data_IF_600016574068
#
_entry.id   IF_600016574068
#
_cell.length_a   1.000
_cell.length_b   1.000
_cell.length_c   1.000
_cell.angle_alpha   90.00
_cell.angle_beta   90.00
_cell.angle_gamma   90.00
#
_symmetry.space_group_name_H-M   'P 1'
#
loop_
_entity.id
_entity.type
_entity.pdbx_description
1 polymer ?
#
# COMPACT_ATOMS: atom_id res chain seq x y z
N UNK A 1 -2.61 6.93 -48.93
CA UNK A 1 -2.92 8.08 -48.10
C UNK A 1 -3.52 7.54 -46.82
N UNK A 2 -3.06 6.38 -45.67
CA UNK A 2 -3.94 6.25 -45.10
C UNK A 2 -4.64 7.20 -43.80
N UNK A 3 -5.41 7.41 -43.75
CA UNK A 3 -5.78 8.73 -42.60
C UNK A 3 -5.84 7.85 -41.54
N UNK A 4 -4.97 7.99 -39.84
CA UNK A 4 -5.16 7.20 -38.89
C UNK A 4 -6.40 7.51 -37.83
N UNK A 5 -7.22 5.98 -37.54
CA UNK A 5 -8.42 6.19 -36.24
C UNK A 5 -7.78 6.95 -34.92
N UNK A 6 -8.22 8.16 -35.00
CA UNK A 6 -7.76 8.68 -33.60
C UNK A 6 -8.95 8.09 -32.63
N UNK A 7 -7.95 6.77 -31.66
CA UNK A 7 -8.41 6.24 -30.66
C UNK A 7 -8.46 7.19 -29.54
N UNK A 8 -9.51 7.62 -28.56
CA UNK A 8 -9.54 8.18 -27.76
C UNK A 8 -8.39 8.48 -26.75
N UNK A 9 -7.34 9.44 -26.68
CA UNK A 9 -5.99 9.32 -25.46
C UNK A 9 -6.06 9.00 -24.17
N UNK A 10 -5.69 7.94 -23.97
CA UNK A 10 -5.82 7.41 -22.50
C UNK A 10 -5.31 8.43 -21.69
N UNK A 11 -6.03 8.35 -20.51
CA UNK A 11 -6.04 9.07 -19.20
C UNK A 11 -4.19 8.81 -19.45
N UNK A 12 -3.44 10.04 -19.68
CA UNK A 12 -2.09 9.52 -18.81
C UNK A 12 -1.90 9.66 -17.22
N UNK A 13 -1.02 8.64 -16.69
CA UNK A 13 -1.13 8.86 -15.33
C UNK A 13 -0.77 9.91 -14.57
N UNK A 14 -1.34 10.62 -13.67
CA UNK A 14 -1.28 11.45 -12.84
C UNK A 14 -0.12 11.31 -11.94
N UNK A 15 1.04 12.45 -11.85
CA UNK A 15 1.97 12.12 -10.76
C UNK A 15 1.34 12.10 -9.85
N UNK A 16 1.72 11.17 -8.80
CA UNK A 16 1.54 10.76 -7.36
C UNK A 16 2.40 11.92 -6.70
N UNK A 17 2.73 12.76 -5.96
CA UNK A 17 3.59 12.94 -4.96
C UNK A 17 3.39 12.40 -3.50
N UNK A 18 4.79 11.66 -3.16
CA UNK A 18 4.82 10.44 -2.26
C UNK A 18 5.63 11.70 -1.26
N UNK A 19 5.49 11.84 0.20
CA UNK A 19 6.10 12.25 1.64
C UNK A 19 6.40 11.36 2.82
N UNK A 20 7.22 11.12 3.60
CA UNK A 20 7.28 10.74 4.63
C UNK A 20 7.38 11.60 6.31
N UNK A 21 6.21 11.84 6.74
CA UNK A 21 5.97 12.41 7.44
C UNK A 21 6.43 12.03 9.02
N UNK A 22 6.98 12.26 9.90
CA UNK A 22 6.75 11.71 11.49
C UNK A 22 5.62 12.23 12.61
N UNK A 23 4.47 11.67 12.78
CA UNK A 23 3.68 11.98 13.59
C UNK A 23 4.10 12.50 14.72
N UNK A 24 3.14 13.04 15.65
CA UNK A 24 3.22 13.69 17.28
C UNK A 24 3.11 12.35 18.19
N UNK A 25 2.33 11.39 17.49
CA UNK A 25 2.46 10.15 18.16
C UNK A 25 3.34 9.37 17.70
N UNK A 26 4.79 9.80 17.51
CA UNK A 26 5.98 8.79 17.13
C UNK A 26 5.67 7.94 15.71
N UNK A 27 4.75 7.81 15.53
CA UNK A 27 4.83 7.34 14.28
C UNK A 27 5.21 7.32 12.85
N UNK A 28 5.65 6.74 12.26
CA UNK A 28 5.71 7.15 10.37
C UNK A 28 4.07 7.09 9.43
N UNK A 29 4.68 7.89 8.78
CA UNK A 29 3.55 7.84 7.94
C UNK A 29 3.34 8.23 6.18
N UNK A 30 3.40 7.19 5.58
CA UNK A 30 3.73 7.92 3.99
C UNK A 30 2.71 8.08 3.44
N UNK A 31 2.48 9.50 2.96
CA UNK A 31 1.57 10.15 2.73
C UNK A 31 2.06 10.21 0.83
N UNK A 32 0.80 9.96 0.06
CA UNK A 32 0.45 10.44 -1.29
C UNK A 32 -0.46 11.54 -1.50
N UNK A 33 -0.01 12.93 -2.43
CA UNK A 33 -0.98 13.67 -2.76
C UNK A 33 -1.41 13.45 -4.20
N UNK A 34 -2.43 13.47 -4.65
CA UNK A 34 -2.56 13.30 -6.15
C UNK A 34 -3.30 15.08 -6.06
N UNK A 35 -2.75 15.42 -7.67
CA UNK A 35 -2.70 16.76 -8.07
C UNK A 35 -3.85 17.70 -7.44
N UNK A 36 -5.31 17.08 -7.56
CA UNK A 36 -6.47 17.34 -6.92
C UNK A 36 -6.72 17.84 -5.90
N UNK A 37 -5.39 17.48 -5.05
CA UNK A 37 -4.46 18.00 -3.45
C UNK A 37 -5.93 16.62 -2.91
N UNK A 38 -6.00 15.45 -3.13
CA UNK A 38 -6.44 14.90 -2.29
C UNK A 38 -5.19 14.36 -1.92
N UNK A 39 -5.50 13.25 -0.43
CA UNK A 39 -4.07 12.81 0.69
C UNK A 39 -4.70 11.15 0.63
N UNK A 40 -4.11 10.61 0.42
CA UNK A 40 -4.11 9.47 1.01
C UNK A 40 -2.68 9.18 2.13
N UNK A 41 -3.32 8.50 2.87
CA UNK A 41 -1.83 8.45 3.76
C UNK A 41 -1.95 7.14 4.74
N UNK A 42 -0.36 6.30 4.36
CA UNK A 42 -0.47 4.93 4.99
C UNK A 42 0.57 4.84 6.22
N UNK A 43 0.14 3.74 7.21
CA UNK A 43 0.81 3.79 8.09
C UNK A 43 1.89 2.82 8.50
N UNK A 44 3.11 3.23 8.71
CA UNK A 44 4.18 1.89 8.79
C UNK A 44 3.83 1.16 10.25
N UNK A 45 3.70 0.02 10.46
CA UNK A 45 3.59 -1.10 11.25
C UNK A 45 4.64 -2.22 10.94
N UNK A 46 4.48 -2.65 12.04
CA UNK A 46 5.75 -3.73 12.00
C UNK A 46 5.18 -5.40 11.50
N UNK A 47 5.80 -5.59 10.51
CA UNK A 47 4.90 -6.53 9.83
C UNK A 47 4.47 -7.76 10.81
N UNK A 48 4.88 -8.26 11.73
CA UNK A 48 3.87 -9.41 12.57
C UNK A 48 3.13 -8.82 13.16
N UNK A 49 2.91 -7.64 13.71
CA UNK A 49 1.57 -7.01 14.25
C UNK A 49 0.85 -6.95 13.31
N UNK A 50 1.25 -6.46 12.00
CA UNK A 50 0.01 -6.34 10.73
C UNK A 50 -0.21 -7.45 10.35
N UNK A 51 0.25 -8.65 10.36
CA UNK A 51 -0.18 -10.31 9.77
C UNK A 51 -1.24 -10.35 10.86
N UNK A 52 -0.83 -10.29 12.38
CA UNK A 52 -1.70 -10.41 13.51
C UNK A 52 -2.93 -10.29 13.23
N UNK A 53 -3.50 -8.41 13.12
CA UNK A 53 -3.93 -7.90 13.18
C UNK A 53 -5.20 -7.94 11.54
N UNK A 54 -4.62 -9.08 10.73
CA UNK A 54 -5.45 -9.48 9.76
C UNK A 54 -5.31 -11.00 10.12
N UNK A 55 -5.50 -11.22 10.87
CA UNK A 55 -6.16 -12.84 11.57
C UNK A 55 -4.73 -13.74 11.20
N UNK A 56 -3.98 -13.56 11.09
CA UNK A 56 -3.07 -14.79 11.01
C UNK A 56 -2.74 -15.23 12.34
N UNK A 57 -3.22 -16.78 12.17
CA UNK A 57 -3.35 -17.54 13.53
C UNK A 57 -1.92 -17.75 14.22
N UNK A 58 -1.64 -17.74 15.28
CA UNK A 58 -0.77 -18.23 16.16
C UNK A 58 -0.41 -19.08 16.35
N UNK A 59 -0.86 -20.26 15.17
CA UNK A 59 -0.90 -21.70 15.41
C UNK A 59 0.42 -23.31 15.56
N UNK A 60 1.50 -22.16 16.12
CA UNK A 60 2.76 -22.81 16.63
C UNK A 60 3.54 -21.79 17.40
N UNK A 61 4.25 -21.77 18.46
CA UNK A 61 4.85 -20.75 19.21
C UNK A 61 6.16 -20.98 18.60
N UNK A 62 5.96 -19.65 18.43
CA UNK A 62 7.72 -18.98 17.49
C UNK A 62 7.46 -19.57 15.61
N UNK A 63 7.78 -18.57 15.40
CA UNK A 63 8.22 -17.36 14.93
C UNK A 63 8.42 -16.67 13.51
N UNK A 64 7.93 -17.13 12.51
CA UNK A 64 8.03 -16.76 10.98
C UNK A 64 7.15 -15.60 10.68
N UNK A 65 7.47 -14.55 10.81
CA UNK A 65 6.31 -13.16 10.22
C UNK A 65 5.99 -13.45 8.61
N UNK A 66 7.30 -14.26 7.90
CA UNK A 66 7.31 -14.82 6.51
C UNK A 66 6.10 -15.33 5.78
N UNK A 67 5.91 -16.61 6.87
CA UNK A 67 4.42 -17.92 6.83
C UNK A 67 3.89 -17.33 7.38
N UNK A 68 3.61 -16.02 8.06
CA UNK A 68 2.46 -15.33 8.59
C UNK A 68 1.58 -14.94 7.27
N UNK A 69 2.76 -13.98 6.80
CA UNK A 69 1.77 -13.50 5.18
C UNK A 69 1.91 -14.74 4.21
N UNK A 70 2.23 -15.65 3.90
CA UNK A 70 2.73 -16.53 3.13
C UNK A 70 0.83 -17.10 3.23
N UNK A 71 0.65 -17.45 4.35
CA UNK A 71 -0.89 -18.11 4.61
C UNK A 71 -1.93 -17.08 4.44
N UNK A 72 -1.59 -16.07 4.67
CA UNK A 72 -3.11 -14.67 4.27
C UNK A 72 -2.80 -14.47 3.17
N UNK A 73 -1.89 -14.89 2.29
CA UNK A 73 -1.41 -14.53 0.69
C UNK A 73 -2.35 -15.72 -0.12
N UNK A 74 -2.49 -16.55 0.47
CA UNK A 74 -3.28 -17.74 -0.29
C UNK A 74 -4.76 -18.15 0.44
N UNK A 75 -4.78 -17.40 0.96
CA UNK A 75 -6.33 -17.04 1.65
C UNK A 75 -7.11 -16.37 0.95
N UNK A 76 -6.58 -15.62 0.45
CA UNK A 76 -7.26 -14.54 -0.50
C UNK A 76 -7.51 -14.37 -2.39
#
# INVERSE_FOLDING_TARGET
MASKMLGKRKRQGVGLEMKTFKGTDGQNYLVFRTPKSSYHTFLEVEAKQAARSCGALDGTPHRNTRKMWENLWQEQ
#
